data_IF_166904810070
#
_entry.id   IF_166904810070
#
_cell.length_a   1.000
_cell.length_b   1.000
_cell.length_c   1.000
_cell.angle_alpha   90.00
_cell.angle_beta   90.00
_cell.angle_gamma   90.00
#
_symmetry.space_group_name_H-M   'P 1'
#
loop_
_entity.id
_entity.type
_entity.pdbx_description
1 polymer ?
#
# COMPACT_ATOMS: atom_id res chain seq x y z
N UNK A 1 -9.70 0.20 -14.74
CA UNK A 1 -10.25 1.15 -13.04
C UNK A 1 -8.65 1.54 -13.01
N UNK A 2 -8.77 2.84 -13.30
CA UNK A 2 -7.10 3.72 -12.58
C UNK A 2 -7.51 4.01 -11.39
N UNK A 3 -6.42 3.15 -10.39
CA UNK A 3 -6.27 4.14 -8.90
C UNK A 3 -4.45 4.44 -8.71
N UNK A 4 -4.19 5.42 -7.64
CA UNK A 4 -3.54 5.62 -7.26
C UNK A 4 -3.39 5.89 -5.52
N UNK A 5 -2.28 6.08 -4.91
CA UNK A 5 -2.11 6.31 -3.69
C UNK A 5 -1.59 7.69 -4.12
N UNK A 6 -1.60 8.41 -2.59
CA UNK A 6 -0.81 9.88 -2.54
C UNK A 6 -0.70 9.80 -1.72
N UNK A 7 1.01 10.74 -1.26
CA UNK A 7 0.74 10.56 -0.26
C UNK A 7 0.45 11.46 0.78
N UNK A 8 0.09 11.47 1.78
CA UNK A 8 -0.65 12.52 2.38
C UNK A 8 -0.18 12.98 3.55
N UNK A 9 0.92 12.41 4.42
CA UNK A 9 1.92 13.05 5.48
C UNK A 9 3.43 12.16 5.02
N UNK A 10 4.67 12.83 5.81
CA UNK A 10 5.82 11.81 5.59
C UNK A 10 6.82 12.89 4.61
N UNK A 11 7.80 12.32 4.65
CA UNK A 11 9.08 12.36 3.96
C UNK A 11 8.55 13.51 2.23
N UNK A 12 7.69 12.78 1.76
CA UNK A 12 7.59 13.53 0.72
C UNK A 12 6.14 13.61 0.11
N UNK A 13 5.61 14.63 0.94
CA UNK A 13 3.85 15.00 0.91
C UNK A 13 4.00 15.32 -0.85
N UNK A 14 2.15 15.00 -1.10
CA UNK A 14 1.20 15.09 -2.02
C UNK A 14 2.36 14.09 -3.32
N UNK A 15 3.29 13.57 -3.27
CA UNK A 15 4.15 12.14 -4.16
C UNK A 15 2.88 11.30 -4.32
N UNK A 16 2.59 11.27 -5.93
CA UNK A 16 1.81 9.93 -6.17
C UNK A 16 2.36 8.91 -6.44
N UNK A 17 1.66 7.61 -6.48
CA UNK A 17 1.93 6.48 -6.86
C UNK A 17 0.74 5.99 -7.77
N UNK A 18 0.45 5.38 -8.83
CA UNK A 18 -0.51 5.06 -10.00
C UNK A 18 -0.28 3.09 -9.43
N UNK A 19 -1.35 3.18 -9.06
CA UNK A 19 -1.54 1.60 -8.92
C UNK A 19 -1.67 0.85 -10.38
N UNK A 20 -0.73 0.19 -10.37
CA UNK A 20 -0.28 -0.64 -12.27
C UNK A 20 0.00 -2.35 -11.39
N UNK A 21 -0.39 -2.93 -12.70
CA UNK A 21 -0.39 -4.72 -12.18
C UNK A 21 -1.27 -5.50 -11.65
N UNK A 22 -0.32 -6.36 -11.34
CA UNK A 22 -1.52 -7.30 -10.11
C UNK A 22 -0.73 -7.24 -8.87
N UNK A 23 0.41 -6.64 -8.79
CA UNK A 23 0.95 -6.70 -7.07
C UNK A 23 2.20 -5.09 -7.18
N UNK A 24 2.08 -4.41 -6.20
CA UNK A 24 3.54 -3.34 -6.18
C UNK A 24 3.35 -4.06 -4.78
N UNK A 25 4.36 -3.67 -4.26
CA UNK A 25 5.63 -3.25 -2.71
C UNK A 25 5.68 -2.35 -2.50
N UNK A 26 5.56 -1.91 -1.15
CA UNK A 26 5.87 -0.70 -0.39
C UNK A 26 6.79 -0.94 0.66
N UNK A 27 7.78 -0.05 0.90
CA UNK A 27 8.86 -0.40 1.49
C UNK A 27 9.93 0.84 1.51
N UNK A 28 11.03 1.17 2.32
CA UNK A 28 11.88 1.82 2.56
C UNK A 28 12.75 1.42 1.11
N UNK A 29 13.10 0.45 0.73
CA UNK A 29 13.70 -0.29 0.29
C UNK A 29 14.03 0.58 -0.88
N UNK A 30 14.74 0.32 -2.24
CA UNK A 30 14.55 0.74 -4.07
C UNK A 30 14.08 -0.18 -4.13
N UNK A 31 14.15 -1.32 -4.16
CA UNK A 31 13.72 -2.29 -5.04
C UNK A 31 12.08 -2.82 -4.43
N UNK A 32 11.52 -1.52 -4.27
CA UNK A 32 10.20 -1.73 -4.19
C UNK A 32 9.22 -0.75 -5.29
N UNK A 33 8.02 -1.17 -5.40
CA UNK A 33 7.59 -0.10 -6.56
C UNK A 33 7.45 1.13 -6.10
N UNK A 34 6.77 1.02 -4.75
CA UNK A 34 6.55 1.83 -3.96
C UNK A 34 7.88 2.58 -2.82
N UNK A 35 8.30 3.59 -3.09
CA UNK A 35 9.45 3.88 -2.40
C UNK A 35 9.16 5.05 -1.34
N UNK A 36 9.04 4.58 0.46
CA UNK A 36 9.12 5.79 0.71
C UNK A 36 10.27 5.57 1.78
N UNK A 37 10.75 6.51 1.91
CA UNK A 37 12.16 6.80 2.68
C UNK A 37 11.91 7.22 3.98
N UNK A 38 11.74 6.28 4.92
CA UNK A 38 11.50 6.77 6.09
C UNK A 38 11.56 5.60 6.87
N UNK A 39 12.50 5.63 8.26
CA UNK A 39 13.02 5.06 8.96
C UNK A 39 12.15 3.88 9.70
N UNK A 40 11.06 4.49 10.16
CA UNK A 40 9.60 3.51 10.59
C UNK A 40 9.37 2.68 9.48
N UNK A 41 9.45 3.41 8.14
CA UNK A 41 9.07 2.10 7.07
C UNK A 41 9.91 0.67 7.24
N UNK A 42 9.72 -0.22 6.83
CA UNK A 42 10.07 -1.26 6.71
C UNK A 42 10.93 -1.78 5.54
N UNK A 43 11.75 -2.25 5.55
CA UNK A 43 12.76 -2.55 3.72
C UNK A 43 11.49 -3.21 2.28
N UNK A 44 10.84 -4.03 2.99
CA UNK A 44 9.48 -4.31 2.63
C UNK A 44 8.63 -4.42 3.37
N UNK A 45 7.31 -3.45 3.43
CA UNK A 45 6.65 -3.24 4.64
C UNK A 45 5.23 -3.86 4.39
N UNK A 46 4.67 -3.53 3.41
CA UNK A 46 3.46 -4.19 2.72
C UNK A 46 3.63 -4.21 1.12
N UNK A 47 2.27 -5.01 0.92
CA UNK A 47 1.91 -4.99 -0.99
C UNK A 47 0.49 -4.67 -1.09
N UNK A 48 0.70 -3.97 -2.04
CA UNK A 48 -1.08 -3.76 -2.88
C UNK A 48 -1.09 -4.97 -3.36
N UNK A 49 -2.57 -6.23 -3.54
CA UNK A 49 -2.59 -6.74 -4.61
C UNK A 49 -3.68 -5.82 -5.09
N UNK A 50 -3.71 -6.04 -6.86
CA UNK A 50 -4.69 -5.88 -7.46
C UNK A 50 -5.18 -7.50 -7.78
N UNK A 51 -6.29 -7.86 -7.58
CA UNK A 51 -7.41 -8.63 -7.88
C UNK A 51 -8.24 -8.41 -8.86
N UNK A 52 -8.60 -9.24 -9.86
CA UNK A 52 -9.55 -8.97 -10.86
C UNK A 52 -10.28 -10.14 -11.31
N UNK A 53 -11.67 -10.69 -10.56
CA UNK A 53 -12.53 -11.95 -11.05
C UNK A 53 -13.71 -11.46 -12.06
N UNK A 54 -14.48 -12.33 -11.96
CA UNK A 54 -16.25 -11.84 -12.76
C UNK A 54 -16.67 -11.22 -11.59
N UNK A 55 -16.37 -10.66 -9.96
CA UNK A 55 -17.00 -10.19 -9.71
C UNK A 55 -16.66 -8.91 -9.76
N UNK A 56 -15.42 -8.45 -10.49
CA UNK A 56 -15.24 -6.96 -10.87
C UNK A 56 -13.51 -6.67 -10.37
N UNK A 57 -12.82 -5.38 -10.11
CA UNK A 57 -11.96 -5.00 -9.55
C UNK A 57 -11.68 -5.06 -8.27
N UNK A 58 -10.97 -5.41 -7.58
CA UNK A 58 -10.45 -4.98 -5.77
C UNK A 58 -9.14 -4.88 -5.30
N UNK A 59 -8.81 -4.39 -4.69
CA UNK A 59 -7.62 -3.48 -4.33
C UNK A 59 -7.10 -4.48 -2.77
N UNK A 60 -6.71 -4.73 -2.08
CA UNK A 60 -5.97 -5.80 -1.33
C UNK A 60 -4.77 -4.93 -0.54
N UNK A 61 -5.02 -4.67 0.52
CA UNK A 61 -3.17 -4.48 1.31
C UNK A 61 -3.17 -5.62 2.48
N UNK A 62 -1.22 -6.08 2.22
CA UNK A 62 -1.51 -7.25 3.06
C UNK A 62 -0.04 -7.04 3.39
N UNK A 63 -0.17 -6.64 4.78
CA UNK A 63 1.70 -6.57 5.94
C UNK A 63 2.10 -7.42 5.44
N UNK A 64 3.69 -7.29 5.21
CA UNK A 64 4.36 -8.52 4.73
C UNK A 64 5.57 -8.60 5.86
N UNK A 65 5.14 -8.13 7.82
CA UNK A 65 5.56 -8.87 8.52
C UNK A 65 6.39 -7.57 9.18
N UNK A 66 6.01 -6.24 8.91
CA UNK A 66 6.36 -5.22 9.08
C UNK A 66 6.66 -5.04 10.61
N UNK A 67 7.73 -4.28 10.79
CA UNK A 67 7.64 -4.00 12.63
C UNK A 67 6.80 -2.86 13.22
N UNK A 68 6.53 -2.18 12.85
CA UNK A 68 5.28 -0.71 13.12
C UNK A 68 4.26 -1.77 12.76
N UNK A 69 3.70 -2.76 12.05
CA UNK A 69 2.52 -2.50 11.44
C UNK A 69 1.84 -2.11 10.70
N UNK A 70 0.98 -2.33 9.98
CA UNK A 70 0.19 -1.35 8.68
C UNK A 70 -1.32 -1.26 8.91
N UNK A 71 -1.56 -0.41 8.56
CA UNK A 71 -3.37 -0.08 9.31
C UNK A 71 -4.05 0.45 8.26
N UNK A 72 -5.48 0.65 8.13
CA UNK A 72 -5.54 1.00 6.93
C UNK A 72 -7.27 1.88 8.10
N UNK A 73 -7.31 3.46 7.80
CA UNK A 73 -8.29 3.76 8.76
C UNK A 73 -8.12 3.97 10.21
N UNK A 74 -6.59 3.42 10.21
CA UNK A 74 -6.10 3.21 11.60
C UNK A 74 -6.49 2.00 12.20
N UNK A 75 -7.21 1.53 11.46
CA UNK A 75 -7.32 0.25 12.44
C UNK A 75 -5.93 -0.48 11.41
N UNK A 76 -5.62 -1.91 12.18
CA UNK A 76 -4.31 -2.61 12.16
C UNK A 76 -4.58 -3.30 11.17
N UNK A 77 -3.66 -4.08 10.00
CA UNK A 77 -3.72 -4.94 9.28
C UNK A 77 -3.23 -6.38 9.93
N UNK A 78 -3.97 -7.06 10.08
CA UNK A 78 -3.73 -8.36 10.88
C UNK A 78 -4.16 -9.55 9.94
N UNK A 79 -4.67 -9.15 8.52
CA UNK A 79 -5.01 -10.13 7.47
C UNK A 79 -5.05 -9.39 5.84
N UNK A 80 -5.23 -9.65 5.30
CA UNK A 80 -5.28 -9.54 3.26
C UNK A 80 -6.69 -8.50 4.03
N UNK A 81 -6.39 -7.05 3.62
CA UNK A 81 -7.49 -6.28 3.88
C UNK A 81 -8.20 -5.47 2.72
N UNK A 82 -9.57 -5.28 2.04
CA UNK A 82 -9.93 -4.94 1.56
C UNK A 82 -9.96 -3.48 1.06
N UNK A 83 -9.44 -2.59 0.18
CA UNK A 83 -9.09 -1.30 -0.12
C UNK A 83 -10.27 -0.46 -0.54
N UNK A 84 -11.23 0.76 -0.34
CA UNK A 84 -11.64 1.81 -0.73
C UNK A 84 -11.38 2.59 -1.36
N UNK A 85 -11.82 3.47 -2.09
CA UNK A 85 -11.64 4.84 -2.74
C UNK A 85 -11.59 5.58 -1.20
N UNK A 86 -10.94 6.12 -0.77
CA UNK A 86 -10.24 7.58 0.38
C UNK A 86 -9.94 6.84 1.38
N UNK A 87 -10.05 5.72 1.75
CA UNK A 87 -8.78 5.03 2.62
C UNK A 87 -7.50 5.72 2.78
N UNK A 88 -7.23 5.46 3.69
CA UNK A 88 -5.61 6.09 4.54
C UNK A 88 -4.85 4.61 4.97
N UNK A 89 -4.11 4.50 4.58
CA UNK A 89 -2.78 3.55 4.78
C UNK A 89 -2.08 4.26 5.75
#
# INVERSE_FOLDING_TARGET
MAARLVIQRGPTPNQEYQLQGQQMNIGRSADNEIVINDAEVSRRHARILHRQDMSGSQFLLEDLGSTNGTFVNGLRCNTLTPLAEGDII
#
